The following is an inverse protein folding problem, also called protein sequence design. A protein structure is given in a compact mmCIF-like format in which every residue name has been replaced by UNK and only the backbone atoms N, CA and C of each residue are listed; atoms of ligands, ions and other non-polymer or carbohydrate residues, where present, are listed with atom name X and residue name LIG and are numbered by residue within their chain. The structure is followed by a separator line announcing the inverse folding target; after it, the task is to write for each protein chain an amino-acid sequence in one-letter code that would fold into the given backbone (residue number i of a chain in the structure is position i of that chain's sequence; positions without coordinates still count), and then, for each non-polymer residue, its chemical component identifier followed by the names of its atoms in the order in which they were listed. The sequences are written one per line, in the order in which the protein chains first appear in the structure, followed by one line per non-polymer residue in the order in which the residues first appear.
data_IF_992166780144
#
_entry.id   IF_992166780144
#
_cell.length_a   1.000
_cell.length_b   1.000
_cell.length_c   1.000
_cell.angle_alpha   90.00
_cell.angle_beta   90.00
_cell.angle_gamma   90.00
#
_symmetry.space_group_name_H-M   'P 1'
#
loop_
_entity.id
_entity.type
_entity.pdbx_description
1 polymer ?
#
# COMPACT_ATOMS: atom_id res chain seq x y z
N UNK A 1 29.23 -12.80 -25.02
CA UNK A 1 29.20 -14.01 -26.20
C UNK A 1 28.92 -15.22 -25.83
N UNK A 2 27.81 -16.02 -25.96
CA UNK A 2 27.50 -17.04 -25.56
C UNK A 2 28.53 -18.37 -26.16
N UNK A 3 29.64 -19.02 -25.76
CA UNK A 3 30.21 -20.41 -25.92
C UNK A 3 29.19 -21.01 -27.16
N UNK A 4 29.59 -22.43 -27.73
CA UNK A 4 29.11 -22.56 -28.19
C UNK A 4 28.03 -23.76 -27.72
N UNK A 5 26.97 -23.79 -27.97
CA UNK A 5 25.53 -24.61 -27.83
C UNK A 5 25.96 -26.39 -27.78
N UNK A 6 26.17 -26.10 -25.96
CA UNK A 6 26.30 -27.78 -25.80
C UNK A 6 25.11 -28.19 -25.30
N UNK A 7 24.70 -29.40 -25.81
CA UNK A 7 23.68 -30.27 -24.50
C UNK A 7 23.87 -31.21 -23.73
N UNK A 8 23.57 -30.75 -22.46
CA UNK A 8 23.78 -31.71 -21.24
C UNK A 8 23.22 -33.33 -21.31
N UNK A 9 24.52 -33.90 -21.27
CA UNK A 9 24.72 -35.28 -21.14
C UNK A 9 23.89 -35.85 -19.82
N UNK A 10 22.80 -36.05 -19.83
CA UNK A 10 21.88 -36.95 -19.06
C UNK A 10 22.28 -38.47 -19.28
N UNK A 11 21.89 -39.27 -17.68
CA UNK A 11 22.42 -40.90 -17.84
C UNK A 11 21.48 -41.30 -18.40
N UNK A 12 21.54 -42.59 -19.38
CA UNK A 12 20.81 -43.18 -20.30
C UNK A 12 19.31 -43.38 -19.16
N UNK A 13 19.32 -44.38 -18.15
CA UNK A 13 18.64 -44.19 -17.36
C UNK A 13 17.49 -42.93 -16.83
N UNK A 14 18.39 -41.67 -16.97
CA UNK A 14 17.73 -40.64 -16.45
C UNK A 14 16.09 -40.97 -16.22
N UNK A 15 15.58 -40.38 -15.49
CA UNK A 15 13.76 -40.24 -16.10
C UNK A 15 13.23 -38.98 -17.06
N UNK A 16 12.01 -39.58 -17.90
CA UNK A 16 11.74 -38.34 -18.93
C UNK A 16 12.01 -37.07 -18.25
N UNK A 17 11.48 -36.88 -16.90
CA UNK A 17 11.76 -35.47 -16.55
C UNK A 17 12.65 -34.83 -16.42
N UNK A 18 13.98 -35.94 -15.76
CA UNK A 18 15.39 -34.58 -15.86
C UNK A 18 15.77 -34.67 -17.03
N UNK A 19 15.46 -35.45 -18.72
CA UNK A 19 15.80 -35.06 -19.74
C UNK A 19 14.86 -34.11 -20.27
N UNK A 20 13.48 -33.93 -19.70
CA UNK A 20 13.13 -32.52 -20.47
C UNK A 20 13.77 -31.38 -19.51
N UNK A 21 13.76 -31.29 -18.32
CA UNK A 21 14.63 -30.05 -17.60
C UNK A 21 15.87 -29.82 -18.32
N UNK A 22 17.20 -30.86 -18.78
CA UNK A 22 18.11 -31.15 -19.58
C UNK A 22 18.01 -30.21 -20.58
N UNK A 23 16.54 -30.48 -21.31
CA UNK A 23 16.56 -30.01 -22.59
C UNK A 23 16.06 -28.58 -22.55
N UNK A 24 15.65 -28.40 -21.59
CA UNK A 24 14.75 -26.60 -21.03
C UNK A 24 16.06 -26.00 -20.92
N UNK A 25 16.93 -26.89 -19.60
CA UNK A 25 17.92 -25.84 -19.31
C UNK A 25 19.24 -25.67 -20.30
N UNK A 26 19.39 -26.35 -21.36
CA UNK A 26 20.30 -26.04 -22.42
C UNK A 26 19.67 -24.73 -22.92
N UNK A 27 18.81 -24.45 -23.04
CA UNK A 27 18.26 -23.34 -24.27
C UNK A 27 17.49 -22.55 -23.31
N UNK A 28 17.22 -22.47 -22.13
CA UNK A 28 16.12 -21.40 -21.13
C UNK A 28 17.05 -21.74 -19.78
N UNK A 29 17.37 -20.85 -19.09
CA UNK A 29 18.01 -21.15 -18.00
C UNK A 29 17.06 -20.95 -16.79
N UNK A 30 16.42 -22.36 -16.85
CA UNK A 30 15.03 -22.68 -15.50
C UNK A 30 15.63 -22.52 -14.42
N UNK A 31 16.12 -23.54 -14.02
CA UNK A 31 16.85 -24.46 -13.05
C UNK A 31 17.79 -23.17 -12.58
N UNK A 32 18.45 -22.25 -13.42
CA UNK A 32 19.31 -21.15 -12.59
C UNK A 32 18.44 -19.62 -12.03
N UNK A 33 17.58 -19.84 -12.98
CA UNK A 33 16.71 -18.83 -12.62
C UNK A 33 16.08 -18.73 -11.22
N UNK A 34 15.37 -20.22 -10.96
CA UNK A 34 14.45 -20.35 -10.05
C UNK A 34 15.51 -20.45 -8.67
N UNK A 35 16.72 -21.00 -9.00
CA UNK A 35 17.74 -21.11 -8.11
C UNK A 35 18.30 -19.68 -7.04
N UNK A 36 18.66 -18.74 -8.04
CA UNK A 36 18.98 -17.44 -8.48
C UNK A 36 17.52 -16.38 -7.48
N UNK A 37 16.64 -16.80 -7.56
CA UNK A 37 15.51 -16.06 -7.53
C UNK A 37 14.34 -16.75 -6.37
N UNK A 38 15.07 -17.88 -5.59
CA UNK A 38 14.40 -18.75 -5.00
C UNK A 38 14.44 -19.77 -4.16
N UNK A 39 15.09 -20.71 -5.36
CA UNK A 39 15.15 -21.94 -4.52
C UNK A 39 16.73 -21.77 -3.52
N UNK A 40 17.19 -21.10 -4.03
CA UNK A 40 19.15 -21.15 -3.45
C UNK A 40 19.35 -20.01 -2.91
N UNK A 41 18.47 -18.99 -3.22
CA UNK A 41 18.28 -17.40 -2.70
C UNK A 41 18.57 -17.90 -0.71
N UNK A 42 19.56 -17.01 -0.53
CA UNK A 42 19.49 -17.43 0.58
C UNK A 42 18.92 -16.16 1.24
N UNK A 43 18.13 -16.78 2.82
CA UNK A 43 17.36 -15.76 3.21
C UNK A 43 17.86 -15.38 5.02
N UNK A 44 17.86 -14.52 6.05
CA UNK A 44 17.98 -14.16 6.71
C UNK A 44 17.01 -15.96 8.10
N UNK A 45 17.76 -16.54 8.64
CA UNK A 45 17.43 -17.75 9.66
C UNK A 45 16.05 -16.96 10.67
N UNK A 46 16.33 -15.73 11.02
CA UNK A 46 15.56 -15.34 11.95
C UNK A 46 14.13 -14.35 11.51
N UNK A 47 14.02 -14.61 10.16
CA UNK A 47 12.33 -14.26 10.13
C UNK A 47 11.33 -15.09 10.51
N UNK A 48 10.23 -13.75 11.37
CA UNK A 48 9.14 -14.27 12.03
C UNK A 48 8.00 -14.31 11.39
N UNK A 49 6.94 -14.05 11.65
CA UNK A 49 5.48 -13.51 10.99
C UNK A 49 5.34 -13.01 10.22
N UNK A 50 5.89 -11.32 10.56
CA UNK A 50 5.43 -10.38 9.83
C UNK A 50 6.40 -10.61 8.77
N UNK A 51 7.67 -11.74 8.01
CA UNK A 51 8.02 -11.98 6.82
C UNK A 51 7.05 -12.70 5.71
N UNK A 52 5.83 -13.11 6.36
CA UNK A 52 4.76 -13.70 5.61
C UNK A 52 3.90 -12.56 4.51
N UNK A 53 4.03 -11.56 5.48
CA UNK A 53 2.97 -10.07 4.28
C UNK A 53 3.46 -9.89 2.78
N UNK A 54 5.05 -10.51 2.37
CA UNK A 54 5.22 -10.29 1.35
C UNK A 54 4.75 -11.34 0.23
N UNK A 55 4.60 -12.70 0.44
CA UNK A 55 4.03 -14.05 0.01
C UNK A 55 2.75 -14.05 -0.28
N UNK A 56 2.22 -13.39 1.09
CA UNK A 56 0.55 -13.36 0.81
C UNK A 56 0.02 -11.99 0.25
N UNK A 57 0.77 -11.32 -0.44
CA UNK A 57 0.47 -10.11 -1.56
C UNK A 57 0.70 -10.21 -2.47
N UNK A 58 1.45 -11.44 -2.96
CA UNK A 58 1.78 -11.87 -4.22
C UNK A 58 0.46 -13.09 -4.34
N UNK A 59 -0.05 -14.01 -2.78
CA UNK A 59 -1.42 -14.81 -3.69
C UNK A 59 -2.58 -14.03 -3.56
N UNK A 60 -2.62 -12.77 -2.81
CA UNK A 60 -3.75 -12.29 -3.21
C UNK A 60 -3.58 -11.51 -4.59
N UNK A 61 -2.42 -11.02 -5.44
CA UNK A 61 -2.18 -10.05 -6.59
C UNK A 61 -2.96 -11.05 -7.74
N UNK A 62 -2.25 -12.23 -7.50
CA UNK A 62 -2.59 -13.73 -7.92
C UNK A 62 -4.05 -13.86 -8.05
N UNK A 63 -5.00 -14.00 -6.91
CA UNK A 63 -5.87 -14.09 -6.96
C UNK A 63 -7.18 -13.08 -7.21
N UNK A 64 -6.88 -11.64 -7.12
CA UNK A 64 -7.40 -10.46 -7.81
C UNK A 64 -7.64 -10.85 -9.19
N UNK A 65 -6.50 -11.11 -9.98
CA UNK A 65 -5.88 -10.68 -11.67
C UNK A 65 -6.84 -11.79 -11.89
N UNK A 66 -7.10 -13.06 -11.52
CA UNK A 66 -7.47 -14.02 -11.82
C UNK A 66 -9.28 -14.14 -11.39
N UNK A 67 -9.71 -13.89 -10.59
CA UNK A 67 -11.20 -13.57 -10.66
C UNK A 67 -11.46 -12.29 -11.13
N UNK A 68 -10.95 -11.17 -11.70
CA UNK A 68 -10.92 -10.18 -12.24
C UNK A 68 -10.90 -10.51 -13.96
N UNK A 69 -10.26 -11.55 -14.05
CA UNK A 69 -10.43 -11.81 -15.56
C UNK A 69 -11.96 -13.02 -15.48
N UNK A 70 -12.54 -14.02 -15.00
CA UNK A 70 -13.18 -14.36 -15.01
C UNK A 70 -14.66 -13.45 -14.93
N UNK A 71 -14.69 -12.00 -13.59
CA UNK A 71 -15.70 -11.43 -13.96
C UNK A 71 -15.56 -10.56 -14.88
N UNK A 72 -14.50 -10.52 -15.59
CA UNK A 72 -14.52 -9.35 -16.75
C UNK A 72 -15.44 -10.24 -17.82
N UNK A 73 -14.70 -11.65 -17.98
CA UNK A 73 -15.92 -12.60 -19.32
C UNK A 73 -17.62 -12.44 -19.32
N UNK A 74 -18.06 -11.64 -17.74
CA UNK A 74 -19.52 -11.67 -17.54
C UNK A 74 -20.07 -10.02 -17.46
N UNK A 75 -19.08 -9.37 -16.96
CA UNK A 75 -19.27 -7.76 -16.95
C UNK A 75 -19.76 -7.17 -18.28
N UNK A 76 -20.59 -6.20 -18.12
CA UNK A 76 -21.17 -5.06 -19.10
C UNK A 76 -20.56 -3.53 -18.83
N UNK A 77 -19.13 -2.85 -19.30
CA UNK A 77 -19.37 -1.66 -18.61
C UNK A 77 -19.99 -0.64 -19.74
N UNK A 78 -21.32 -0.55 -19.71
CA UNK A 78 -22.20 0.07 -19.68
C UNK A 78 -23.15 0.78 -18.52
N UNK A 79 -23.53 1.88 -18.77
CA UNK A 79 -24.06 2.42 -17.70
C UNK A 79 -25.30 1.93 -17.15
N UNK A 80 -26.26 1.40 -18.20
CA UNK A 80 -27.64 1.00 -18.06
C UNK A 80 -27.65 -0.59 -17.90
N UNK A 81 -26.66 -1.10 -18.01
CA UNK A 81 -26.10 -2.34 -17.66
C UNK A 81 -25.34 -3.79 -16.90
N UNK A 82 -24.15 -1.86 -16.23
CA UNK A 82 -23.63 -2.17 -15.24
C UNK A 82 -24.02 -3.46 -14.47
N UNK A 83 -24.74 -2.68 -13.50
CA UNK A 83 -25.14 -2.87 -11.86
C UNK A 83 -25.50 -4.78 -12.52
N UNK A 84 -26.90 -4.60 -13.48
CA UNK A 84 -27.43 -5.46 -13.97
C UNK A 84 -26.47 -7.02 -14.24
N UNK A 85 -25.60 -6.58 -14.85
CA UNK A 85 -24.67 -7.71 -15.80
C UNK A 85 -23.95 -8.06 -14.10
N UNK A 86 -23.54 -7.21 -12.88
CA UNK A 86 -22.99 -7.86 -11.92
C UNK A 86 -24.45 -8.65 -10.76
N UNK A 87 -25.15 -8.11 -10.93
CA UNK A 87 -26.15 -9.36 -10.29
C UNK A 87 -26.42 -10.57 -10.79
N UNK A 88 -26.45 -10.91 -12.37
CA UNK A 88 -26.59 -11.74 -13.62
C UNK A 88 -25.24 -12.65 -12.87
N UNK A 89 -24.32 -12.45 -12.51
CA UNK A 89 -22.87 -12.67 -12.02
C UNK A 89 -23.34 -13.57 -11.05
N UNK A 90 -23.93 -13.03 -10.04
CA UNK A 90 -24.03 -13.07 -8.60
C UNK A 90 -25.07 -14.55 -8.72
N UNK A 91 -26.40 -14.69 -9.60
CA UNK A 91 -27.54 -15.31 -9.54
C UNK A 91 -27.31 -16.24 -10.72
N UNK A 92 -27.34 -15.95 -12.04
CA UNK A 92 -27.14 -17.20 -13.26
C UNK A 92 -25.61 -17.85 -13.07
N UNK A 93 -24.61 -16.66 -13.25
CA UNK A 93 -23.28 -17.58 -13.25
C UNK A 93 -23.01 -18.34 -12.89
N UNK A 94 -22.70 -19.88 -12.95
CA UNK A 94 -22.34 -21.09 -11.95
C UNK A 94 -20.75 -20.38 -11.35
N UNK A 95 -21.44 -20.82 -9.95
CA UNK A 95 -19.99 -20.16 -9.06
C UNK A 95 -19.68 -18.41 -9.31
N UNK A 96 -20.29 -17.84 -10.09
CA UNK A 96 -20.15 -16.46 -9.87
C UNK A 96 -20.06 -15.56 -8.74
N UNK A 97 -21.46 -15.64 -7.83
CA UNK A 97 -21.68 -14.86 -6.35
C UNK A 97 -20.13 -15.55 -5.73
N UNK A 98 -18.94 -16.50 -6.25
CA UNK A 98 -17.75 -17.64 -5.02
C UNK A 98 -16.85 -16.35 -5.52
N UNK A 99 -16.84 -16.06 -7.23
CA UNK A 99 -15.93 -15.73 -7.33
C UNK A 99 -15.99 -13.56 -7.19
N UNK A 100 -17.02 -13.37 -7.17
CA UNK A 100 -17.48 -12.15 -6.67
C UNK A 100 -16.80 -11.48 -5.79
N UNK A 101 -17.69 -12.67 -4.61
CA UNK A 101 -17.23 -12.17 -3.04
C UNK A 101 -15.76 -12.66 -3.09
N UNK A 102 -14.95 -13.40 -3.81
CA UNK A 102 -13.64 -13.91 -3.65
C UNK A 102 -12.90 -12.27 -4.32
N UNK A 103 -13.30 -11.70 -5.07
CA UNK A 103 -12.46 -10.04 -5.98
C UNK A 103 -12.87 -9.44 -5.15
N UNK A 104 -13.87 -9.16 -4.37
CA UNK A 104 -14.15 -8.09 -3.79
C UNK A 104 -13.60 -8.28 -1.86
N UNK A 105 -14.06 -9.31 -1.42
CA UNK A 105 -13.49 -9.18 0.03
C UNK A 105 -11.75 -9.54 -0.10
N UNK A 106 -11.45 -10.46 -1.06
CA UNK A 106 -9.82 -10.09 -1.72
C UNK A 106 -9.40 -8.65 -1.69
N UNK A 107 -9.69 -7.68 -2.53
CA UNK A 107 -9.58 -6.30 -2.26
C UNK A 107 -9.52 -6.02 -0.93
N UNK A 108 -10.17 -6.17 0.29
CA UNK A 108 -10.19 -5.81 1.22
C UNK A 108 -8.68 -6.51 2.08
N UNK A 109 -8.99 -7.90 2.38
CA UNK A 109 -7.75 -8.65 2.48
C UNK A 109 -6.17 -7.77 2.04
N UNK A 110 -6.25 -7.95 0.73
CA UNK A 110 -5.20 -7.44 -0.10
C UNK A 110 -4.70 -6.00 1.18
N UNK A 111 -5.57 -4.66 0.77
CA UNK A 111 -5.27 -3.80 2.30
C UNK A 111 -5.13 -4.37 3.12
N UNK A 112 -5.44 -4.86 3.96
CA UNK A 112 -5.18 -5.43 5.72
C UNK A 112 -3.93 -6.39 5.17
N UNK A 113 -3.37 -6.97 4.06
CA UNK A 113 -2.10 -7.31 4.12
C UNK A 113 -0.91 -6.61 3.56
N UNK A 114 -1.09 -5.63 3.20
CA UNK A 114 -0.32 -4.31 2.61
C UNK A 114 0.06 -3.58 3.34
N UNK A 115 -1.13 -3.53 4.44
CA UNK A 115 -0.75 -2.44 5.68
C UNK A 115 0.11 -2.83 6.74
N UNK A 116 -0.30 -4.28 7.03
CA UNK A 116 1.18 -5.22 7.73
C UNK A 116 2.45 -5.43 7.16
N UNK A 117 2.35 -5.49 5.81
CA UNK A 117 3.41 -5.45 5.14
C UNK A 117 4.13 -4.46 5.57
N UNK A 118 3.43 -2.89 5.04
CA UNK A 118 4.28 -1.63 5.32
C UNK A 118 4.42 -1.62 7.19
N UNK A 119 3.92 -2.09 8.17
CA UNK A 119 4.30 -1.70 9.18
C UNK A 119 5.04 -2.50 9.53
N UNK A 120 5.00 -3.68 8.86
CA UNK A 120 6.46 -4.41 9.17
C UNK A 120 7.92 -3.74 8.67
N UNK A 121 7.66 -2.86 7.54
CA UNK A 121 8.80 -2.08 7.07
C UNK A 121 8.97 -0.96 8.19
N UNK A 122 8.20 -0.39 8.67
CA UNK A 122 8.12 0.80 9.82
C UNK A 122 8.58 0.32 10.98
N UNK A 123 8.41 -0.52 11.16
CA UNK A 123 9.09 -1.02 12.97
C UNK A 123 10.58 -2.16 12.38
N UNK A 124 10.94 -2.43 11.29
CA UNK A 124 12.13 -3.09 11.29
C UNK A 124 13.39 -2.28 10.06
N UNK A 125 12.61 -1.10 10.10
CA UNK A 125 13.50 -0.04 9.42
C UNK A 125 14.09 -0.64 8.01
N UNK A 126 12.77 -1.29 7.32
CA UNK A 126 13.55 -2.38 6.17
C UNK A 126 13.22 -1.25 5.12
N UNK A 127 12.80 0.32 4.85
CA UNK A 127 12.56 1.39 3.76
C UNK A 127 14.26 1.69 3.92
N UNK A 128 15.02 1.75 5.30
CA UNK A 128 16.51 2.55 5.32
C UNK A 128 17.54 2.01 4.41
N UNK A 129 18.50 2.75 4.02
CA UNK A 129 19.98 2.36 3.36
C UNK A 129 20.15 0.86 3.63
N UNK A 130 20.50 -0.20 1.99
CA UNK A 130 20.09 0.46 1.27
C UNK A 130 19.14 -0.29 -0.38
N UNK A 131 18.18 -0.03 1.47
CA UNK A 131 16.38 -0.37 0.53
C UNK A 131 15.35 0.89 0.22
N UNK A 132 16.10 2.03 -0.27
CA UNK A 132 15.56 2.98 -0.66
C UNK A 132 14.40 2.57 -2.07
N UNK A 133 15.19 2.26 -2.76
CA UNK A 133 14.71 1.72 -4.27
C UNK A 133 12.97 0.56 -3.92
N UNK A 134 13.56 0.00 -2.88
CA UNK A 134 12.55 -1.23 -2.42
C UNK A 134 11.30 -0.53 -2.15
N UNK A 135 11.46 0.73 -1.33
CA UNK A 135 10.67 0.86 -0.40
C UNK A 135 9.81 2.35 -1.36
N UNK A 136 10.92 3.00 -2.76
CA UNK A 136 9.92 3.33 -3.47
C UNK A 136 8.92 2.65 -4.23
N UNK A 137 9.90 1.61 -5.07
CA UNK A 137 8.82 0.44 -5.66
C UNK A 137 7.72 0.03 -5.00
N UNK A 138 8.04 -0.30 -3.50
CA UNK A 138 6.56 -0.95 -2.71
C UNK A 138 5.19 0.27 -2.45
N UNK A 139 5.55 1.36 -2.10
CA UNK A 139 5.02 2.57 -2.97
C UNK A 139 4.06 3.09 -3.71
N UNK A 140 4.87 3.05 -4.71
CA UNK A 140 4.44 2.99 -6.41
C UNK A 140 3.54 1.92 -6.73
N UNK A 141 3.58 0.58 -6.17
CA UNK A 141 2.42 -0.78 -6.09
C UNK A 141 1.08 -0.05 -5.34
N UNK A 142 1.42 0.70 -3.99
CA UNK A 142 0.96 0.84 -3.17
C UNK A 142 -0.19 2.42 -3.85
N UNK A 143 0.13 2.79 -4.41
CA UNK A 143 -0.37 3.92 -4.69
C UNK A 143 -1.23 3.59 -5.91
N UNK A 144 -0.88 2.36 -6.85
CA UNK A 144 -1.21 1.91 -7.94
C UNK A 144 -2.42 0.83 -7.84
N UNK A 145 -2.18 0.38 -6.38
CA UNK A 145 -3.29 -0.66 -5.33
C UNK A 145 -4.99 -0.04 -5.11
N UNK A 146 -4.35 1.29 -4.69
CA UNK A 146 -5.20 2.70 -4.39
C UNK A 146 -6.20 2.87 -5.62
N UNK A 147 -5.64 3.29 -6.43
CA UNK A 147 -6.17 3.66 -8.31
C UNK A 147 -7.10 2.29 -8.84
N UNK A 148 -6.60 1.28 -8.34
CA UNK A 148 -7.29 -0.60 -8.91
C UNK A 148 -8.12 -0.35 -7.79
N UNK A 149 -8.25 -0.45 -6.64
CA UNK A 149 -9.64 -0.81 -5.75
C UNK A 149 -10.47 0.44 -6.09
N UNK A 150 -9.84 1.74 -6.37
CA UNK A 150 -11.05 3.06 -6.56
C UNK A 150 -11.88 2.09 -7.65
N UNK A 151 -11.18 2.23 -8.89
CA UNK A 151 -11.53 1.90 -10.09
C UNK A 151 -12.44 0.81 -10.51
N UNK A 152 -11.78 -0.42 -9.31
CA UNK A 152 -12.78 -1.14 -9.23
C UNK A 152 -14.18 -0.98 -8.80
N UNK A 153 -14.23 -0.62 -7.46
CA UNK A 153 -15.25 -0.03 -6.92
C UNK A 153 -16.32 0.70 -7.62
N UNK A 154 -15.92 1.22 -8.79
CA UNK A 154 -16.80 2.11 -9.68
C UNK A 154 -17.52 1.09 -10.13
N UNK A 155 -16.91 0.11 -10.84
CA UNK A 155 -17.62 -0.79 -12.18
C UNK A 155 -19.17 -1.55 -11.23
N UNK A 156 -19.66 -2.25 -10.16
CA UNK A 156 -20.94 -1.89 -10.23
C UNK A 156 -22.03 -1.50 -10.19
N UNK A 157 -21.33 -0.21 -10.39
CA UNK A 157 -22.63 1.26 -10.84
C UNK A 157 -23.65 1.38 -9.57
N UNK A 158 -23.58 1.19 -8.71
CA UNK A 158 -24.52 1.27 -7.35
C UNK A 158 -23.94 2.40 -6.92
N UNK A 159 -25.26 3.14 -5.39
CA UNK A 159 -24.86 4.33 -5.39
C UNK A 159 -23.64 4.51 -4.52
N UNK A 160 -22.73 4.11 -4.21
CA UNK A 160 -21.81 4.62 -3.59
C UNK A 160 -20.51 4.79 -4.34
N UNK A 161 -21.20 3.68 -5.60
CA UNK A 161 -19.65 3.41 -6.78
C UNK A 161 -20.07 4.74 -7.95
N UNK A 162 -20.83 5.10 -7.98
CA UNK A 162 -21.50 6.71 -8.70
C UNK A 162 -21.24 7.78 -7.67
N UNK A 163 -21.66 7.97 -6.44
CA UNK A 163 -21.51 8.97 -5.87
C UNK A 163 -19.53 9.11 -4.95
N UNK A 164 -19.11 8.16 -5.02
CA UNK A 164 -17.75 7.59 -4.82
C UNK A 164 -17.25 8.30 -5.80
N UNK A 165 -17.52 7.92 -7.38
CA UNK A 165 -16.65 8.76 -8.46
C UNK A 165 -16.63 9.76 -8.36
N UNK A 166 -17.88 10.80 -8.12
CA UNK A 166 -18.54 12.01 -8.50
C UNK A 166 -17.57 12.88 -7.29
N UNK A 167 -17.56 12.32 -6.22
CA UNK A 167 -16.70 12.99 -5.05
C UNK A 167 -15.37 13.22 -5.51
N UNK A 168 -14.62 11.92 -5.70
CA UNK A 168 -13.57 11.88 -5.97
C UNK A 168 -12.74 12.69 -7.52
N UNK A 169 -13.07 12.89 -8.21
CA UNK A 169 -13.50 13.18 -9.57
C UNK A 169 -13.17 15.04 -9.10
N UNK A 170 -14.36 15.37 -8.09
CA UNK A 170 -14.86 16.91 -7.50
C UNK A 170 -13.70 17.00 -7.06
N UNK A 171 -12.57 16.45 -6.66
CA UNK A 171 -11.51 16.62 -5.56
C UNK A 171 -10.29 17.28 -6.36
N UNK A 172 -9.87 16.81 -7.89
CA UNK A 172 -9.16 17.68 -9.03
C UNK A 172 -9.91 18.59 -9.14
N UNK A 173 -11.18 19.13 -9.31
CA UNK A 173 -11.44 20.54 -9.31
C UNK A 173 -11.42 21.52 -8.37
N UNK A 174 -10.49 21.44 -7.34
CA UNK A 174 -10.41 22.58 -6.18
C UNK A 174 -8.59 23.00 -6.84
N UNK A 175 -8.10 21.98 -7.82
CA UNK A 175 -6.83 22.74 -8.23
C UNK A 175 -6.94 24.23 -8.65
N UNK A 176 -6.16 25.17 -8.32
CA UNK A 176 -6.16 26.31 -9.12
C UNK A 176 -6.26 26.45 -10.51
N UNK A 177 -6.40 27.25 -11.49
CA UNK A 177 -5.96 27.59 -12.91
C UNK A 177 -7.04 25.81 -13.86
N UNK A 178 -6.45 24.76 -13.61
CA UNK A 178 -6.15 23.61 -14.13
C UNK A 178 -7.15 22.74 -13.46
N UNK A 179 -7.96 23.02 -12.20
CA UNK A 179 -9.36 21.67 -11.82
C UNK A 179 -10.07 21.96 -12.67
N UNK A 180 -10.82 22.90 -13.00
CA UNK A 180 -12.27 22.35 -13.74
C UNK A 180 -12.10 21.69 -15.22
N UNK A 181 -11.01 22.14 -16.31
CA UNK A 181 -10.57 20.90 -17.05
C UNK A 181 -10.21 19.45 -17.01
N UNK A 182 -8.97 19.82 -16.16
CA UNK A 182 -8.96 18.32 -15.49
C UNK A 182 -9.96 17.52 -15.20
N UNK A 183 -10.91 17.97 -14.30
CA UNK A 183 -11.78 17.07 -13.46
C UNK A 183 -12.96 16.91 -14.99
N UNK A 184 -13.43 17.65 -15.74
CA UNK A 184 -13.79 17.36 -17.46
C UNK A 184 -13.18 16.36 -18.06
N UNK A 185 -11.92 16.72 -18.09
CA UNK A 185 -11.12 15.78 -18.78
C UNK A 185 -11.37 13.79 -17.74
N UNK A 186 -11.09 13.99 -17.13
CA UNK A 186 -11.32 12.69 -16.16
C UNK A 186 -12.42 12.01 -16.05
N UNK A 187 -13.49 12.62 -16.21
CA UNK A 187 -15.44 11.65 -16.50
C UNK A 187 -14.85 11.45 -18.17
N UNK A 188 -14.65 12.80 -18.45
CA UNK A 188 -15.24 12.61 -20.15
C UNK A 188 -16.49 13.15 -20.61
N UNK A 189 -17.03 13.57 -19.47
CA UNK A 189 -18.50 14.38 -19.96
C UNK A 189 -19.01 15.46 -18.89
N UNK A 190 -19.69 15.99 -18.88
CA UNK A 190 -20.16 16.86 -17.55
C UNK A 190 -20.15 16.75 -16.58
N UNK A 191 -20.72 15.32 -16.68
CA UNK A 191 -21.14 14.39 -15.44
C UNK A 191 -20.37 13.34 -15.28
N UNK A 192 -20.67 12.55 -13.98
CA UNK A 192 -20.49 11.10 -14.09
C UNK A 192 -21.29 10.50 -14.74
N UNK A 193 -21.11 9.77 -16.32
CA UNK A 193 -21.30 9.17 -16.87
C UNK A 193 -21.14 7.85 -17.27
N UNK A 194 -21.80 7.35 -18.70
CA UNK A 194 -21.29 5.99 -19.21
C UNK A 194 -19.61 6.11 -19.71
N UNK A 195 -19.21 7.09 -20.77
CA UNK A 195 -17.91 7.71 -20.67
C UNK A 195 -17.12 7.58 -19.21
N UNK A 196 -17.30 7.85 -18.43
CA UNK A 196 -16.35 7.64 -17.33
C UNK A 196 -16.61 6.56 -17.15
N UNK A 197 -17.53 5.43 -16.43
CA UNK A 197 -17.44 4.14 -16.28
C UNK A 197 -16.56 3.25 -17.13
N UNK A 198 -16.87 3.23 -18.68
CA UNK A 198 -15.96 2.65 -19.87
C UNK A 198 -14.34 2.84 -19.65
N UNK A 199 -14.04 4.12 -19.31
CA UNK A 199 -12.47 4.67 -18.85
C UNK A 199 -12.18 4.23 -17.74
N UNK A 200 -13.03 4.04 -16.80
CA UNK A 200 -12.29 3.49 -15.31
C UNK A 200 -12.31 1.94 -15.42
N UNK A 201 -13.63 1.47 -16.03
CA UNK A 201 -13.03 -0.13 -16.86
C UNK A 201 -11.80 -0.63 -17.47
N UNK A 202 -11.47 0.54 -18.31
CA UNK A 202 -9.89 0.35 -19.35
C UNK A 202 -9.13 0.43 -18.25
N UNK A 203 -8.97 1.56 -17.54
CA UNK A 203 -8.06 1.40 -16.01
C UNK A 203 -7.65 0.39 -15.22
N UNK A 204 -8.76 -0.14 -14.85
CA UNK A 204 -8.94 -1.12 -13.80
C UNK A 204 -9.25 -2.29 -14.61
N UNK A 205 -9.22 -3.06 -15.75
CA UNK A 205 -8.26 -4.13 -16.58
C UNK A 205 -7.85 -4.37 -16.81
N UNK A 206 -6.81 -3.35 -17.62
CA UNK A 206 -5.60 -3.19 -18.72
C UNK A 206 -4.55 -2.44 -18.06
N UNK A 207 -5.16 -1.10 -17.94
CA UNK A 207 -3.51 -0.23 -17.53
C UNK A 207 -2.95 -0.19 -16.12
N UNK A 208 -3.77 -0.82 -15.11
CA UNK A 208 -3.10 -0.45 -13.49
C UNK A 208 -2.66 -1.97 -13.15
N UNK A 209 -3.18 -3.37 -13.67
CA UNK A 209 -2.90 -4.25 -13.25
C UNK A 209 -1.81 -4.81 -14.07
N UNK A 210 -1.21 -3.91 -15.05
CA UNK A 210 -0.21 -4.04 -16.13
C UNK A 210 1.00 -3.04 -15.43
N UNK A 211 0.82 -2.34 -14.72
CA UNK A 211 2.03 -1.18 -14.08
C UNK A 211 2.08 -1.80 -12.77
N UNK A 212 1.08 -2.25 -12.15
CA UNK A 212 1.49 -2.86 -10.66
C UNK A 212 2.55 -4.60 -10.94
N UNK A 213 2.13 -5.17 -12.06
CA UNK A 213 3.16 -6.49 -12.46
C UNK A 213 4.36 -6.19 -12.11
N UNK A 214 4.89 -4.66 -13.03
CA UNK A 214 5.86 -4.20 -13.69
C UNK A 214 6.46 -3.66 -12.47
N UNK A 215 5.83 -3.02 -11.45
CA UNK A 215 6.65 -2.85 -10.20
C UNK A 215 6.63 -3.61 -9.29
N UNK A 216 6.18 -4.75 -9.20
CA UNK A 216 6.19 -6.29 -8.57
C UNK A 216 7.52 -6.32 -8.76
N UNK A 217 7.76 -6.72 -10.20
CA UNK A 217 8.82 -6.99 -10.80
C UNK A 217 9.99 -6.67 -10.20
N UNK A 218 10.36 -5.40 -10.58
CA UNK A 218 10.95 -4.35 -9.82
C UNK A 218 10.95 -4.10 -8.29
N UNK A 219 10.54 -4.50 -7.62
CA UNK A 219 10.05 -4.49 -6.17
C UNK A 219 11.23 -5.63 -6.14
N UNK A 220 10.87 -7.06 -6.32
CA UNK A 220 11.40 -8.39 -6.38
C UNK A 220 13.39 -7.80 -6.69
N UNK A 221 13.01 -7.32 -7.66
CA UNK A 221 14.16 -7.51 -8.05
C UNK A 221 15.23 -6.85 -6.97
N UNK A 222 14.99 -5.57 -7.12
CA UNK A 222 15.47 -4.59 -5.84
C UNK A 222 15.46 -5.17 -4.94
N UNK A 223 14.78 -6.16 -4.34
CA UNK A 223 14.88 -7.06 -3.23
C UNK A 223 15.67 -8.05 -3.24
N UNK A 224 15.78 -8.81 -4.52
CA UNK A 224 17.12 -9.95 -4.61
C UNK A 224 18.41 -9.52 -4.25
N UNK A 225 18.80 -7.91 -5.12
CA UNK A 225 20.01 -7.23 -5.39
C UNK A 225 20.68 -6.82 -3.68
N UNK A 226 19.76 -6.05 -3.02
CA UNK A 226 20.24 -5.86 -1.74
C UNK A 226 20.09 -6.83 -0.71
N UNK A 227 18.84 -7.99 -1.02
CA UNK A 227 18.71 -8.96 0.44
C UNK A 227 17.38 -8.21 1.08
N UNK A 228 17.03 -9.50 2.15
CA UNK A 228 15.82 -9.03 2.93
C UNK A 228 16.68 -8.51 3.70
N UNK A 229 15.76 -7.27 4.53
CA UNK A 229 15.86 -7.11 6.01
C UNK A 229 15.80 -8.63 7.14
N UNK A 230 16.05 -8.39 8.22
CA UNK A 230 15.49 -9.11 9.30
C UNK A 230 14.84 -8.44 10.64
N UNK A 231 14.20 -9.11 11.84
CA UNK A 231 14.11 -8.54 12.74
C UNK A 231 15.51 -7.91 13.41
N UNK A 232 16.54 -7.75 13.52
CA UNK A 232 17.86 -7.58 14.31
C UNK A 232 18.33 -6.23 13.38
N UNK A 233 17.79 -6.33 12.05
CA UNK A 233 18.34 -5.10 11.21
C UNK A 233 19.55 -4.92 10.45
N UNK A 234 20.49 -6.59 10.82
CA UNK A 234 21.64 -6.90 10.67
C UNK A 234 21.98 -7.44 8.87
N UNK A 235 22.93 -7.23 8.29
CA UNK A 235 22.69 -7.49 6.91
C UNK A 235 24.09 -8.55 7.17
N UNK A 236 23.27 -9.66 6.52
CA UNK A 236 23.82 -11.17 6.25
C UNK A 236 24.79 -11.16 5.07
N UNK A 237 24.93 -10.92 4.29
CA UNK A 237 25.74 -10.70 3.27
C UNK A 237 27.18 -10.34 3.45
N UNK A 238 27.25 -9.19 4.92
CA UNK A 238 28.13 -9.00 5.32
C UNK A 238 29.37 -9.88 5.71
N UNK A 239 28.78 -11.24 6.38
CA UNK A 239 29.35 -12.21 6.92
C UNK A 239 29.47 -13.48 6.17
N UNK A 240 30.33 -13.78 5.43
CA UNK A 240 30.58 -15.57 4.76
C UNK A 240 31.40 -15.92 5.46
N UNK A 241 30.62 -17.39 4.51
CA UNK A 241 31.73 -18.71 5.04
C UNK A 241 32.31 -18.98 3.52
N UNK A 242 33.31 -19.82 4.05
CA UNK A 242 34.52 -20.18 3.01
C UNK A 242 33.87 -20.33 1.94
N UNK A 243 32.55 -20.52 1.27
CA UNK A 243 31.89 -21.05 0.28
C UNK A 243 31.39 -19.75 -0.44
N UNK A 244 31.73 -18.44 0.05
CA UNK A 244 30.87 -17.37 -0.16
C UNK A 244 29.08 -17.23 0.84
N UNK A 245 28.41 -18.07 1.02
CA UNK A 245 27.20 -18.15 1.44
C UNK A 245 27.03 -17.24 2.67
N UNK A 246 26.68 -16.56 3.14
CA UNK A 246 25.58 -15.93 4.17
C UNK A 246 25.66 -16.67 5.65
N UNK A 247 26.23 -16.69 6.64
CA UNK A 247 26.57 -17.34 7.72
C UNK A 247 25.68 -17.62 8.49
N UNK A 248 24.77 -16.34 8.13
CA UNK A 248 23.60 -16.06 9.33
C UNK A 248 22.27 -16.56 8.22
N UNK A 249 22.36 -16.93 6.80
CA UNK A 249 21.04 -17.15 6.22
C UNK A 249 21.51 -18.86 5.66
N UNK A 250 19.93 -18.91 5.36
CA UNK A 250 19.29 -20.47 4.64
C UNK A 250 19.02 -20.00 3.63
N UNK A 251 19.28 -21.42 2.23
CA UNK A 251 18.85 -21.41 1.27
C UNK A 251 16.85 -21.42 1.50
N UNK A 252 16.10 -20.45 0.70
CA UNK A 252 14.58 -20.33 0.58
C UNK A 252 14.14 -21.34 0.48
N UNK A 253 14.15 -22.15 -0.70
CA UNK A 253 13.40 -23.57 -0.54
C UNK A 253 14.25 -24.71 0.19
N UNK A 254 13.72 -25.44 1.32
CA UNK A 254 12.30 -25.59 1.23
C UNK A 254 11.95 -24.60 2.50
N UNK A 255 13.07 -24.28 3.22
CA UNK A 255 12.62 -23.57 4.29
C UNK A 255 11.28 -22.89 4.64
N UNK A 256 11.94 -21.20 3.88
CA UNK A 256 10.50 -20.02 3.99
C UNK A 256 9.20 -20.68 2.85
N UNK A 257 9.78 -21.94 1.73
CA UNK A 257 8.29 -22.32 1.29
C UNK A 257 7.70 -23.01 1.92
N UNK A 258 7.62 -23.70 3.32
CA UNK A 258 7.19 -24.39 3.97
C UNK A 258 6.31 -23.79 5.37
N UNK A 259 7.51 -22.67 5.58
CA UNK A 259 6.92 -21.73 6.19
C UNK A 259 5.69 -20.59 5.82
N UNK A 260 6.13 -20.46 4.41
CA UNK A 260 5.05 -19.62 3.60
C UNK A 260 3.61 -20.68 3.42
N UNK A 261 3.84 -21.81 2.95
CA UNK A 261 2.89 -22.70 2.80
C UNK A 261 2.12 -22.85 4.06
N UNK A 262 2.50 -22.94 5.08
CA UNK A 262 1.63 -22.48 6.45
C UNK A 262 1.25 -21.48 6.60
N UNK A 263 1.45 -20.31 6.26
CA UNK A 263 0.96 -18.87 6.44
C UNK A 263 -0.52 -18.94 5.17
N UNK A 264 -0.01 -19.34 3.81
CA UNK A 264 -1.19 -19.02 3.09
C UNK A 264 -2.22 -20.10 3.75
N UNK A 265 -2.02 -21.30 4.07
CA UNK A 265 -3.30 -22.32 4.40
C UNK A 265 -3.82 -21.48 5.93
N UNK A 266 -3.38 -20.80 6.42
CA UNK A 266 -4.34 -19.88 8.12
C UNK A 266 -4.71 -18.53 6.80
N UNK A 267 -3.98 -18.22 5.89
CA UNK A 267 -4.90 -16.85 5.59
C UNK A 267 -5.94 -17.64 4.64
N UNK A 268 -5.87 -18.36 3.54
CA UNK A 268 -6.99 -19.12 3.11
C UNK A 268 -8.13 -19.87 4.13
N UNK A 269 -7.78 -20.44 5.61
CA UNK A 269 -8.91 -20.46 6.02
C UNK A 269 -9.34 -19.44 6.70
N UNK A 270 -8.85 -18.14 7.07
CA UNK A 270 -9.44 -16.95 7.13
C UNK A 270 -10.46 -16.43 6.45
N UNK A 271 -9.56 -16.47 5.00
CA UNK A 271 -10.42 -15.52 3.76
C UNK A 271 -11.57 -16.46 3.00
N UNK A 272 -11.71 -17.65 3.49
CA UNK A 272 -12.84 -18.84 2.90
C UNK A 272 -13.97 -18.33 4.20
N UNK A 273 -13.02 -18.48 5.60
CA UNK A 273 -14.50 -17.93 6.50
C UNK A 273 -15.33 -17.06 6.26
N UNK A 274 -14.42 -15.76 5.90
CA UNK A 274 -14.59 -14.25 5.35
C UNK A 274 -15.75 -14.38 4.24
N UNK A 275 -15.26 -14.97 3.15
CA UNK A 275 -16.19 -15.18 1.60
C UNK A 275 -17.39 -15.74 2.23
N UNK A 276 -17.70 -17.06 2.50
CA UNK A 276 -18.68 -17.83 2.93
C UNK A 276 -19.20 -17.47 4.40
N UNK A 277 -19.24 -17.21 5.18
CA UNK A 277 -19.92 -16.91 6.16
C UNK A 277 -20.18 -15.19 6.54
N UNK A 278 -19.08 -14.43 6.30
CA UNK A 278 -19.69 -12.94 6.31
C UNK A 278 -18.71 -11.64 5.52
N UNK A 279 -19.12 -12.06 4.03
CA UNK A 279 -19.09 -11.53 2.60
C UNK A 279 -18.58 -9.74 2.86
N UNK A 280 -19.74 -9.29 3.91
CA UNK A 280 -19.60 -8.07 4.09
C UNK A 280 -19.41 -7.33 4.99
N UNK A 281 -19.15 -8.16 6.17
CA UNK A 281 -17.94 -7.70 7.22
C UNK A 281 -19.24 -6.37 7.53
N UNK A 282 -20.57 -6.75 7.68
CA UNK A 282 -20.96 -5.57 8.63
C UNK A 282 -21.12 -4.19 8.21
N UNK A 283 -20.76 -4.10 6.46
CA UNK A 283 -20.74 -2.73 5.86
C UNK A 283 -19.68 -2.77 5.14
N UNK A 284 -18.45 -3.07 6.10
CA UNK A 284 -17.15 -2.28 5.82
C UNK A 284 -16.85 -3.19 4.75
N UNK A 285 -16.50 -4.32 4.56
CA UNK A 285 -16.35 -4.66 3.03
C UNK A 285 -17.21 -3.95 1.94
N UNK A 286 -18.46 -4.47 2.07
CA UNK A 286 -19.45 -4.23 0.97
C UNK A 286 -20.27 -3.32 1.65
N UNK A 287 -20.45 -2.52 1.41
CA UNK A 287 -21.20 -1.30 1.93
C UNK A 287 -22.89 -1.44 1.31
N UNK A 288 -24.09 -1.50 2.56
CA UNK A 288 -25.15 -1.83 1.45
C UNK A 288 -25.82 -1.11 0.32
N UNK A 289 -25.63 0.39 0.69
CA UNK A 289 -25.84 1.10 -0.21
C UNK A 289 -25.59 0.55 -1.55
N UNK A 290 -24.56 0.34 -1.41
CA UNK A 290 -24.02 0.28 -3.70
C UNK A 290 -24.81 -1.28 -3.49
N UNK A 291 -25.33 -1.97 -3.28
CA UNK A 291 -26.15 -2.90 -3.76
C UNK A 291 -27.60 -2.53 -3.99
N UNK A 292 -27.70 -1.19 -3.85
CA UNK A 292 -28.94 -0.01 -4.60
C UNK A 292 -28.56 0.36 -6.26
N UNK A 293 -29.27 0.61 -7.27
CA UNK A 293 -28.58 0.93 -8.12
C UNK A 293 -28.22 2.72 -8.54
N UNK A 294 -27.08 3.35 -8.91
CA UNK A 294 -27.07 4.42 -9.03
C UNK A 294 -28.34 5.65 -9.55
N UNK A 295 -28.67 6.53 -8.40
CA UNK A 295 -29.44 7.65 -9.00
C UNK A 295 -28.69 8.48 -8.62
N UNK A 296 -28.29 9.03 -9.65
CA UNK A 296 -27.66 10.54 -10.27
C UNK A 296 -28.43 11.54 -9.75
N UNK A 297 -29.87 11.83 -9.29
CA UNK A 297 -30.72 12.86 -8.56
C UNK A 297 -31.07 12.60 -7.13
N UNK A 298 -30.27 11.68 -6.45
CA UNK A 298 -30.08 11.06 -5.20
C UNK A 298 -29.42 10.77 -4.15
N UNK A 299 -28.60 11.36 -3.99
CA UNK A 299 -27.43 10.97 -3.10
C UNK A 299 -27.86 10.56 -1.71
N UNK A 300 -27.23 9.18 -1.44
CA UNK A 300 -27.19 8.34 -0.09
C UNK A 300 -26.63 9.56 1.14
N UNK A 301 -27.73 9.48 2.39
CA UNK A 301 -27.58 10.10 3.85
C UNK A 301 -25.54 10.09 4.32
N UNK A 302 -25.01 8.85 4.14
CA UNK A 302 -24.32 8.73 4.37
C UNK A 302 -23.08 7.98 3.37
N UNK A 303 -22.21 8.89 2.50
CA UNK A 303 -21.47 8.90 1.54
C UNK A 303 -19.75 8.75 2.24
N UNK A 304 -19.16 7.65 2.24
CA UNK A 304 -17.79 7.24 2.80
C UNK A 304 -17.59 6.18 1.78
N UNK A 305 -15.99 6.70 1.72
CA UNK A 305 -15.47 5.76 0.79
C UNK A 305 -14.77 4.15 1.48
N UNK A 306 -14.49 3.59 1.01
CA UNK A 306 -14.49 2.28 1.51
C UNK A 306 -13.03 2.13 2.45
N UNK A 307 -13.17 1.10 3.70
CA UNK A 307 -12.78 1.30 4.87
C UNK A 307 -10.95 1.72 4.77
N UNK A 308 -10.59 1.16 3.57
CA UNK A 308 -9.38 0.68 3.35
C UNK A 308 -8.32 2.18 2.97
N UNK A 309 -9.63 2.99 2.62
CA UNK A 309 -9.23 4.84 2.30
C UNK A 309 -9.42 5.77 3.27
N UNK A 310 -10.26 5.87 4.32
CA UNK A 310 -11.15 6.11 5.00
C UNK A 310 -9.85 6.52 5.98
N UNK A 311 -8.45 6.51 6.73
CA UNK A 311 -7.90 7.09 7.44
C UNK A 311 -6.95 8.53 6.47
N UNK A 312 -7.21 8.43 5.49
CA UNK A 312 -6.56 9.38 4.70
C UNK A 312 -7.76 10.44 4.25
N UNK A 313 -8.64 9.70 3.91
CA UNK A 313 -10.24 10.32 3.87
C UNK A 313 -10.92 11.40 5.26
N UNK A 314 -10.17 10.80 6.13
CA UNK A 314 -10.41 11.51 7.41
C UNK A 314 -9.84 12.83 7.63
N UNK A 315 -8.21 12.84 7.12
CA UNK A 315 -7.35 13.99 6.80
C UNK A 315 -8.36 14.89 6.03
N UNK A 316 -8.63 14.52 4.98
CA UNK A 316 -9.13 15.76 3.99
C UNK A 316 -10.58 16.00 4.69
N UNK A 317 -11.43 15.60 5.50
CA UNK A 317 -12.64 16.25 6.16
C UNK A 317 -12.71 16.77 7.28
N UNK A 318 -11.15 16.85 8.11
CA UNK A 318 -10.52 17.27 9.24
C UNK A 318 -10.65 18.73 8.76
N UNK A 319 -10.09 18.74 7.73
CA UNK A 319 -9.72 20.33 6.95
C UNK A 319 -10.67 20.86 7.30
N UNK A 320 -11.10 21.97 7.37
CA UNK A 320 -11.76 22.75 7.40
C UNK A 320 -11.69 24.03 7.89
N UNK A 321 -12.78 25.26 8.02
CA UNK A 321 -12.02 26.83 7.61
C UNK A 321 -11.11 26.58 9.20
N UNK A 322 -12.13 26.41 10.31
CA UNK A 322 -11.58 26.77 11.31
C UNK A 322 -9.66 26.36 11.78
N UNK A 323 -9.84 24.88 10.99
CA UNK A 323 -8.98 24.31 11.21
C UNK A 323 -7.47 25.01 10.67
N UNK A 324 -8.08 24.65 9.57
CA UNK A 324 -7.06 26.05 9.13
C UNK A 324 -5.81 27.07 9.35
N UNK A 325 -6.63 27.51 10.69
CA UNK A 325 -5.88 28.78 11.68
C UNK A 325 -4.68 27.96 12.48
N UNK A 326 -5.52 26.43 13.02
CA UNK A 326 -4.97 25.34 13.93
C UNK A 326 -3.47 25.12 12.92
N UNK A 327 -3.79 24.64 11.48
CA UNK A 327 -2.90 24.34 10.90
C UNK A 327 -2.02 25.48 10.57
N UNK A 328 -2.10 26.92 10.24
CA UNK A 328 -0.85 27.65 10.03
C UNK A 328 -0.06 28.29 11.41
N UNK A 329 -1.11 27.84 12.49
CA UNK A 329 -0.14 27.86 13.65
C UNK A 329 0.98 26.89 13.93
N UNK A 330 0.72 25.82 13.37
CA UNK A 330 1.28 24.46 13.74
C UNK A 330 2.56 24.38 12.28
N UNK A 331 2.26 25.23 11.45
CA UNK A 331 3.39 25.35 10.12
C UNK A 331 3.99 26.32 10.77
N UNK A 332 4.07 27.32 11.45
CA UNK A 332 5.05 28.55 12.07
C UNK A 332 5.69 27.94 13.00
N UNK A 333 4.92 27.27 14.01
CA UNK A 333 5.75 26.63 15.02
C UNK A 333 6.74 25.59 14.87
N UNK A 334 6.51 24.71 13.72
CA UNK A 334 7.30 24.09 12.67
C UNK A 334 8.29 24.77 12.25
N UNK A 335 8.24 25.58 11.37
CA UNK A 335 9.04 26.47 10.95
C UNK A 335 10.76 26.58 11.78
N UNK A 336 9.83 27.53 13.31
CA UNK A 336 10.77 27.99 13.96
C UNK A 336 11.12 26.93 14.73
N UNK A 337 11.01 25.73 14.71
CA UNK A 337 11.45 24.87 15.29
C UNK A 337 12.65 24.10 14.35
N UNK A 338 12.29 24.10 13.48
CA UNK A 338 13.52 23.60 12.16
C UNK A 338 14.17 24.82 12.17
N UNK A 339 14.18 26.43 12.53
CA UNK A 339 15.16 27.16 13.14
C UNK A 339 16.06 26.81 13.74
N UNK A 340 15.61 26.95 14.41
CA UNK A 340 16.11 26.88 16.27
C UNK A 340 16.52 25.08 16.61
N UNK A 341 16.44 23.92 16.24
CA UNK A 341 16.83 22.53 16.47
C UNK A 341 17.54 21.85 15.37
N UNK A 342 17.44 22.53 13.78
CA UNK A 342 18.33 21.71 12.66
C UNK A 342 19.58 22.22 12.87
N UNK A 343 20.30 21.12 12.68
CA UNK A 343 21.60 21.58 11.86
C UNK A 343 22.02 22.29 10.24
N UNK A 344 20.68 22.58 9.68
CA UNK A 344 20.41 22.74 8.14
C UNK A 344 21.39 23.60 7.52
N UNK A 345 21.80 24.28 6.76
CA UNK A 345 22.44 25.39 6.27
C UNK A 345 21.97 26.60 6.31
N UNK A 346 22.43 27.77 6.64
CA UNK A 346 21.59 29.14 6.79
C UNK A 346 20.65 29.44 5.56
N UNK A 347 20.95 28.78 4.41
CA UNK A 347 20.14 28.77 2.88
C UNK A 347 18.93 28.14 2.88
N UNK A 348 19.51 27.21 3.46
CA UNK A 348 18.43 25.80 3.80
C UNK A 348 17.60 26.60 4.99
N UNK A 349 17.66 26.86 5.69
CA UNK A 349 16.79 27.23 6.79
C UNK A 349 15.89 28.73 6.42
N UNK A 350 16.52 29.54 5.76
CA UNK A 350 15.48 30.66 4.61
C UNK A 350 14.48 30.04 3.78
N UNK A 351 15.38 29.15 2.91
CA UNK A 351 14.11 28.53 1.84
C UNK A 351 13.01 27.78 2.78
N UNK A 352 13.10 27.22 3.80
CA UNK A 352 12.41 26.39 4.74
C UNK A 352 11.16 27.67 4.98
N UNK A 353 11.53 28.52 5.73
CA UNK A 353 10.73 29.71 6.08
C UNK A 353 9.61 30.43 5.21
N UNK A 354 10.82 30.39 4.20
CA UNK A 354 9.81 31.06 2.92
C UNK A 354 9.07 30.34 2.25
N UNK A 355 9.04 28.43 2.07
CA UNK A 355 8.14 27.61 2.00
C UNK A 355 6.80 28.07 3.04
N UNK A 356 7.29 27.58 4.15
CA UNK A 356 6.80 27.91 5.58
C UNK A 356 5.24 29.19 5.54
N UNK A 357 6.00 30.36 5.15
CA UNK A 357 5.18 31.35 4.88
C UNK A 357 4.42 31.54 3.60
N UNK A 358 5.07 30.73 2.65
CA UNK A 358 3.88 30.76 1.65
C UNK A 358 2.34 29.85 1.81
N UNK A 359 3.20 28.90 2.61
CA UNK A 359 1.85 28.04 2.52
C UNK A 359 1.17 28.44 3.63
N UNK A 360 1.27 28.95 4.55
CA UNK A 360 0.88 30.37 5.23
C UNK A 360 -0.09 30.97 5.01
N UNK A 361 0.49 31.49 3.80
CA UNK A 361 -0.59 32.80 3.04
C UNK A 361 -1.74 32.24 2.51
N UNK A 362 -1.35 31.08 1.42
CA UNK A 362 -2.32 30.21 0.78
C UNK A 362 -3.25 29.60 1.76
N UNK A 363 -3.07 29.73 2.85
CA UNK A 363 -4.14 29.07 3.97
C UNK A 363 -5.00 29.98 4.65
N UNK A 364 -4.85 31.29 4.16
CA UNK A 364 -5.50 32.52 4.29
C UNK A 364 -6.79 32.32 3.93
N UNK A 365 -8.26 32.65 4.53
CA UNK A 365 -9.65 32.31 3.57
C UNK A 365 -9.84 33.02 2.22
N UNK A 366 -9.11 34.45 2.20
CA UNK A 366 -8.79 35.45 1.28
C UNK A 366 -8.30 34.43 -0.23
N UNK A 367 -7.13 33.93 -0.21
CA UNK A 367 -6.38 33.51 -0.76
C UNK A 367 -6.78 32.09 -1.55
N UNK A 368 -6.54 30.67 -0.56
CA UNK A 368 -7.46 29.70 -1.36
C UNK A 368 -8.28 28.91 -0.23
N UNK A 369 -9.26 28.37 -0.64
CA UNK A 369 -10.27 27.47 -0.13
C UNK A 369 -9.67 26.33 0.99
N UNK A 370 -10.55 25.79 1.64
CA UNK A 370 -10.12 24.90 2.79
C UNK A 370 -10.44 24.10 2.12
N UNK A 371 -11.18 23.96 0.79
CA UNK A 371 -11.74 22.01 0.23
C UNK A 371 -10.10 22.27 -1.24
N UNK A 372 -9.34 23.12 -0.71
CA UNK A 372 -8.11 22.82 -1.81
C UNK A 372 -6.77 22.23 -0.84
N UNK A 373 -7.03 23.22 0.10
CA UNK A 373 -6.06 22.62 1.36
C UNK A 373 -6.41 20.99 1.85
N UNK A 374 -7.43 20.54 2.00
CA UNK A 374 -8.28 19.42 2.67
C UNK A 374 -7.54 18.39 1.20
N UNK A 375 -7.51 18.41 0.07
CA UNK A 375 -6.91 17.74 -1.39
C UNK A 375 -5.69 17.70 -0.80
N UNK A 376 -4.79 18.65 -0.45
CA UNK A 376 -3.08 18.61 -0.43
C UNK A 376 -2.87 18.31 0.75
N UNK A 377 -3.48 18.38 1.89
CA UNK A 377 -3.47 17.24 2.97
C UNK A 377 -3.90 16.05 2.73
N UNK A 378 -5.07 15.42 2.22
CA UNK A 378 -5.15 13.89 1.59
C UNK A 378 -4.15 13.20 0.64
N UNK A 379 -3.22 14.36 0.11
CA UNK A 379 -2.61 13.53 -1.19
C UNK A 379 -1.64 13.76 0.00
N UNK A 380 -0.62 14.86 0.42
CA UNK A 380 0.39 14.91 1.30
C UNK A 380 0.36 13.68 2.70
N UNK A 381 -0.59 13.21 3.02
CA UNK A 381 -0.85 12.32 4.35
C UNK A 381 -0.24 10.64 3.65
N UNK A 382 -0.76 10.56 2.35
CA UNK A 382 -0.35 9.43 1.26
C UNK A 382 0.83 9.44 1.23
N UNK A 383 1.72 10.48 0.49
CA UNK A 383 2.80 10.60 -0.03
C UNK A 383 3.71 10.73 0.97
N UNK A 384 3.77 11.76 2.05
CA UNK A 384 4.65 11.21 3.34
C UNK A 384 5.29 10.12 3.66
N UNK A 385 4.91 9.05 3.48
CA UNK A 385 5.08 7.83 3.58
C UNK A 385 6.00 7.62 2.98
N UNK A 386 6.43 8.11 1.87
CA UNK A 386 7.61 7.84 0.56
C UNK A 386 8.67 8.00 0.92
N UNK A 387 8.61 9.44 1.79
CA UNK A 387 10.08 10.15 2.27
C UNK A 387 10.32 9.36 3.66
N UNK A 388 9.90 8.16 3.95
CA UNK A 388 10.48 7.65 5.43
C UNK A 388 12.13 7.46 5.09
N UNK A 389 12.44 7.21 4.25
CA UNK A 389 14.18 6.66 4.33
C UNK A 389 15.06 8.17 4.42
N UNK A 390 14.30 9.08 4.14
CA UNK A 390 14.82 10.94 4.41
C UNK A 390 14.17 11.20 5.77
N UNK A 391 13.54 10.51 6.39
CA UNK A 391 12.99 11.32 7.66
C UNK A 391 13.38 10.40 9.14
N UNK A 392 13.72 9.23 9.01
CA UNK A 392 14.47 8.44 9.78
C UNK A 392 15.86 8.32 10.11
N UNK A 393 16.18 9.07 10.96
CA UNK A 393 17.84 9.07 11.18
C UNK A 393 18.53 8.31 12.49
N UNK A 394 17.61 7.18 12.37
CA UNK A 394 18.08 6.97 13.56
C UNK A 394 18.99 6.13 13.83
N UNK A 395 19.93 5.78 14.72
CA UNK A 395 21.62 5.00 14.13
C UNK A 395 20.67 3.62 14.18
N UNK A 396 20.30 2.67 14.98
CA UNK A 396 19.40 1.32 14.58
C UNK A 396 18.43 1.21 13.54
N UNK A 397 18.69 0.44 12.67
CA UNK A 397 17.21 0.10 11.94
C UNK A 397 16.06 -0.53 12.70
N UNK A 398 16.21 -1.49 13.03
CA UNK A 398 15.45 -1.92 13.99
C UNK A 398 14.34 -1.55 15.40
N UNK A 399 13.79 -1.54 15.72
CA UNK A 399 12.66 -0.92 16.66
C UNK A 399 13.46 -1.38 17.77
N UNK A 400 13.69 -2.94 17.79
CA UNK A 400 13.97 -3.71 18.85
C UNK A 400 15.43 -3.59 19.45
N UNK A 401 16.33 -2.66 19.17
CA UNK A 401 17.41 -1.87 19.75
C UNK A 401 17.33 -0.11 19.60
N UNK A 402 16.17 0.28 19.11
CA UNK A 402 15.52 2.02 19.60
C UNK A 402 15.10 1.43 21.39
N UNK A 403 15.29 3.30 22.08
CA UNK A 403 15.04 3.22 23.28
C UNK A 403 13.62 2.46 23.34
N UNK A 404 13.11 2.08 24.40
CA UNK A 404 11.81 1.62 24.81
C UNK A 404 10.40 2.68 24.19
N UNK A 405 10.50 3.94 24.57
CA UNK A 405 9.33 5.20 23.85
C UNK A 405 9.76 5.68 22.79
N UNK A 406 10.31 4.86 21.58
CA UNK A 406 10.29 5.16 20.46
C UNK A 406 9.02 3.66 19.89
N UNK A 407 9.02 2.65 20.83
CA UNK A 407 7.43 1.73 20.82
C UNK A 407 6.08 2.85 20.48
N UNK A 408 6.12 3.55 21.97
CA UNK A 408 4.97 3.89 22.32
C UNK A 408 4.69 5.26 20.86
N UNK A 409 5.66 5.99 20.72
CA UNK A 409 5.58 6.97 19.32
C UNK A 409 4.46 5.76 18.07
N UNK A 410 5.54 4.57 17.72
CA UNK A 410 4.74 3.82 16.92
C UNK A 410 3.46 3.61 17.42
N UNK A 411 3.05 2.88 18.52
CA UNK A 411 1.63 2.82 19.04
C UNK A 411 0.87 3.68 19.07
N UNK A 412 1.34 4.79 19.34
CA UNK A 412 0.55 6.17 19.24
C UNK A 412 -0.05 6.39 18.00
N UNK A 413 0.91 6.50 16.71
CA UNK A 413 0.67 6.47 15.36
C UNK A 413 0.07 5.51 14.97
N UNK A 414 -0.31 4.08 15.20
CA UNK A 414 -0.91 3.20 15.01
C UNK A 414 -2.33 3.62 15.10
N UNK A 415 -2.73 3.95 16.70
CA UNK A 415 -3.84 4.10 17.22
C UNK A 415 -4.38 5.25 16.33
N UNK A 416 -3.62 6.60 15.84
CA UNK A 416 -4.16 7.67 15.04
C UNK A 416 -4.76 7.15 13.79
N UNK A 417 -3.98 6.21 13.46
CA UNK A 417 -4.09 6.07 12.18
C UNK A 417 -5.70 4.87 12.50
N UNK A 418 -5.72 3.81 12.78
CA UNK A 418 -6.81 3.45 13.16
C UNK A 418 -8.25 3.92 13.53
N UNK A 419 -7.80 5.41 14.36
CA UNK A 419 -9.14 6.41 14.69
C UNK A 419 -9.41 7.20 13.65
N UNK A 420 -8.48 7.48 13.31
CA UNK A 420 -8.82 8.03 11.25
C UNK A 420 -9.60 6.76 10.50
N UNK A 421 -9.13 5.80 10.51
CA UNK A 421 -9.84 4.80 10.04
C UNK A 421 -11.04 4.66 10.44
N UNK A 422 -11.38 4.34 10.99
CA UNK A 422 -12.27 4.38 11.89
C UNK A 422 -13.60 5.76 11.85
N UNK A 423 -12.97 7.01 11.75
CA UNK A 423 -13.91 8.05 12.18
C UNK A 423 -14.45 8.17 10.55
N UNK A 424 -13.46 8.06 9.71
CA UNK A 424 -14.33 7.76 8.13
C UNK A 424 -14.96 7.33 7.64
N UNK A 425 -15.54 6.38 8.86
CA UNK A 425 -16.67 5.61 8.49
C UNK A 425 -17.99 5.91 9.33
N UNK A 426 -17.33 6.86 9.99
CA UNK A 426 -18.52 7.58 10.92
C UNK A 426 -19.03 8.92 10.26
N UNK A 427 -20.48 9.48 10.73
CA UNK A 427 -21.06 10.50 9.89
C UNK A 427 -20.01 11.79 10.93
N UNK A 428 -19.89 13.11 10.09
CA UNK A 428 -19.24 14.36 11.21
C UNK A 428 -20.02 14.74 12.06
N UNK A 429 -19.62 14.49 13.60
CA UNK A 429 -19.84 15.12 14.61
C UNK A 429 -18.90 15.68 14.94
N UNK A 430 -19.61 17.16 15.67
CA UNK A 430 -18.56 18.00 16.61
C UNK A 430 -16.98 17.39 17.09
N UNK A 431 -17.67 16.23 18.03
CA UNK A 431 -16.77 15.34 18.62
C UNK A 431 -15.49 14.52 17.92
N UNK A 432 -16.20 13.61 16.91
CA UNK A 432 -15.45 13.48 15.72
C UNK A 432 -14.65 14.42 15.12
N UNK A 433 -15.20 15.19 14.78
CA UNK A 433 -14.16 16.05 13.83
C UNK A 433 -12.71 16.84 14.62
N UNK A 434 -13.19 17.43 15.86
CA UNK A 434 -11.99 18.02 16.84
C UNK A 434 -11.29 16.25 17.20
N UNK A 435 -11.77 14.85 17.30
CA UNK A 435 -10.56 13.79 16.99
C UNK A 435 -9.85 13.44 15.70
N UNK A 436 -10.66 13.41 14.68
CA UNK A 436 -10.37 13.36 13.29
C UNK A 436 -9.05 14.75 13.42
N UNK A 437 -9.07 15.54 13.91
CA UNK A 437 -8.36 16.94 13.72
C UNK A 437 -7.18 17.11 14.21
N UNK A 438 -7.46 16.51 15.60
CA UNK A 438 -5.84 15.39 16.70
C UNK A 438 -5.77 14.78 16.20
N UNK A 439 -5.87 13.56 15.94
CA UNK A 439 -5.23 12.93 15.07
C UNK A 439 -4.38 13.03 13.84
N UNK A 440 -5.23 14.05 13.07
CA UNK A 440 -4.28 14.64 11.77
C UNK A 440 -2.96 14.92 12.18
N UNK A 441 -2.97 15.90 13.40
CA UNK A 441 -1.73 16.29 13.50
C UNK A 441 -1.27 15.45 14.35
N UNK A 442 -1.42 14.45 15.02
CA UNK A 442 -0.58 13.83 15.67
C UNK A 442 -0.15 12.23 14.87
N UNK A 443 -0.67 12.38 13.65
CA UNK A 443 -0.17 11.65 12.39
C UNK A 443 0.75 12.20 11.45
N UNK A 444 0.85 13.79 11.14
CA UNK A 444 1.97 14.20 10.46
C UNK A 444 3.20 14.58 11.38
N UNK A 445 2.94 15.30 12.67
CA UNK A 445 3.93 15.14 13.56
C UNK A 445 4.61 14.07 13.96
N UNK A 446 4.17 12.82 13.69
CA UNK A 446 4.66 11.06 13.52
C UNK A 446 6.13 11.36 12.78
N UNK A 447 5.67 11.47 11.54
CA UNK A 447 6.62 11.76 10.22
C UNK A 447 7.60 12.87 9.94
N UNK A 448 7.19 14.75 10.21
CA UNK A 448 7.51 15.64 10.21
C UNK A 448 8.51 16.01 11.90
N UNK A 449 8.27 14.90 12.83
CA UNK A 449 9.57 15.49 13.77
C UNK A 449 10.69 14.24 13.54
N UNK A 450 9.90 13.12 12.97
CA UNK A 450 10.89 11.66 12.88
C UNK A 450 12.21 11.99 12.55
N UNK A 451 12.97 13.14 12.01
CA UNK A 451 14.14 13.35 12.08
C UNK A 451 15.14 13.48 13.18
N UNK A 452 13.97 14.22 14.34
CA UNK A 452 14.42 14.26 16.07
C UNK A 452 14.16 13.41 16.56
N UNK A 453 13.24 13.01 16.97
CA UNK A 453 12.82 11.42 18.15
C UNK A 453 13.15 10.42 17.71
N UNK A 454 13.65 10.28 16.21
CA UNK A 454 14.02 8.54 16.03
C UNK A 454 15.84 8.31 15.97
N UNK A 455 16.36 9.74 16.51
CA UNK A 455 17.67 10.17 16.84
C UNK A 455 17.90 10.24 19.08
N UNK A 456 16.71 10.66 19.76
CA UNK A 456 16.67 11.11 20.57
C UNK A 456 16.48 9.63 21.71
N UNK A 457 17.20 9.55 22.55
CA UNK A 457 17.70 8.24 24.15
C UNK A 457 18.87 7.33 23.73
N UNK A 458 18.77 6.24 24.57
CA UNK A 458 19.81 5.63 24.75
C UNK A 458 19.05 4.56 23.63
N UNK A 459 20.00 4.14 22.75
CA UNK A 459 20.12 3.13 21.85
C UNK A 459 20.63 1.63 22.82
N UNK A 460 20.13 0.60 22.33
CA UNK A 460 20.54 -0.89 22.41
C UNK A 460 21.78 -0.93 21.48
N UNK A 461 22.50 -1.73 22.23
CA UNK A 461 23.36 -2.23 21.31
C UNK A 461 22.90 -3.53 20.09
N UNK A 462 23.31 -3.65 18.83
CA UNK A 462 23.14 -4.08 17.64
C UNK A 462 23.91 -5.34 17.91
N UNK A 463 23.54 -6.50 17.70
CA UNK A 463 24.31 -7.28 17.93
C UNK A 463 25.24 -7.91 16.55
N UNK A 464 26.13 -8.76 16.14
CA UNK A 464 27.26 -8.98 15.35
C UNK A 464 26.46 -10.10 14.02
N UNK A 465 25.88 -10.54 15.10
CA UNK A 465 25.26 -11.89 14.42
C UNK A 465 23.64 -11.49 14.49
N UNK A 466 23.02 -12.67 13.70
CA UNK A 466 21.27 -13.13 13.99
C UNK A 466 21.16 -13.19 15.32
N UNK A 467 20.22 -13.13 15.77
CA UNK A 467 19.33 -13.19 17.24
C UNK A 467 18.91 -14.69 16.83
N UNK A 468 19.01 -15.93 16.84
CA UNK A 468 18.24 -17.02 16.01
C UNK A 468 17.86 -18.03 17.63
N UNK A 469 16.73 -18.49 17.52
CA UNK A 469 16.73 -20.05 18.39
C UNK A 469 16.62 -20.92 17.66
N UNK A 470 16.79 -22.31 17.11
CA UNK A 470 16.44 -23.30 16.49
C UNK A 470 15.03 -23.68 16.85
N UNK A 471 13.89 -23.47 16.05
CA UNK A 471 13.04 -24.17 16.16
C UNK A 471 13.14 -25.62 16.63
#
# INVERSE_FOLDING_TARGET
MGGPFKETQVPANAGAGTRALAWVDDRFPLSKLWNDQWGKYYAPKNFNVWYLFGSLAMLVLVLQIVTGIFLTMHYKPDANLAFGSVEYIMREVPWGWLVRYMHSTGASMFFIVVYLHMARGLMYGSYRKPRELIWLFGFGIFLCLMAEAFFGYLLPWGQMSYWGAQVIVNLFGAIPVIGPDLSLWIRGDYVVSDATLNRFFAFHVIALPLVILGLVAAHLIALHEVGSNNPDGIEIKDNLDADGHPVDGIPSHPYYSTKDFFGVAVFLTIFSAVVFFAPEMGGYFLEYNNFLPADPMKTPPHIAPTWYFTPFYSVLRATTADFMYVLMAAIAAYVVFIWLKSRLAYKTKIAVAVIGLVLIVGMLPQVLDAKFWGVVLFGSSVVIIAFLPWLDHSPARSIRYRPDWHKYVYILFGLCFVALGYLGTQLPTPAYTIISQVATLLYFAFFLLMPWWSTMGRFKPVPNRLTYSAH
#
